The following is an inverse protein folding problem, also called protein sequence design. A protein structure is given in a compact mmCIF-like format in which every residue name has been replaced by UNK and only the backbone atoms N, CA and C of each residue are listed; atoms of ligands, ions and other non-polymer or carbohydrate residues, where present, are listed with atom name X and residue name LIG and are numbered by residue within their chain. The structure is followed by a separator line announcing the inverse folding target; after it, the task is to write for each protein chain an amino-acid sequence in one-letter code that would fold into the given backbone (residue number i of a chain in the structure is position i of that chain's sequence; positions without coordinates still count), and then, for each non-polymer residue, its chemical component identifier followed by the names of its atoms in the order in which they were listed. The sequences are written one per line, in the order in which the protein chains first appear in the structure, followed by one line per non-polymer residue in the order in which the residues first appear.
data_IF_816724188880
#
_entry.id   IF_816724188880
#
_cell.length_a   1.000
_cell.length_b   1.000
_cell.length_c   1.000
_cell.angle_alpha   90.00
_cell.angle_beta   90.00
_cell.angle_gamma   90.00
#
_symmetry.space_group_name_H-M   'P 1'
#
loop_
_entity.id
_entity.type
_entity.pdbx_description
1 polymer ?
#
# COMPACT_ATOMS: atom_id res chain seq x y z
N UNK A 1 30.10 -13.33 6.00
CA UNK A 1 30.17 -13.32 4.42
C UNK A 1 28.73 -12.75 3.66
N UNK A 2 28.68 -11.85 4.11
CA UNK A 2 27.24 -11.15 3.93
C UNK A 2 27.18 -11.05 1.90
N UNK A 3 26.58 -12.24 1.61
CA UNK A 3 26.53 -12.16 0.19
C UNK A 3 25.79 -10.76 -0.73
N UNK A 4 26.40 -10.30 -1.61
CA UNK A 4 25.62 -9.09 -1.73
C UNK A 4 25.18 -9.79 -3.07
N UNK A 5 23.68 -9.95 -3.27
CA UNK A 5 23.02 -10.78 -3.82
C UNK A 5 22.72 -9.22 -5.10
N UNK A 6 22.98 -10.19 -6.47
CA UNK A 6 23.15 -9.10 -7.55
C UNK A 6 21.45 -8.92 -7.57
N UNK A 7 21.13 -7.35 -7.87
CA UNK A 7 19.84 -7.20 -8.24
C UNK A 7 19.05 -7.94 -9.33
N UNK A 8 19.67 -8.13 -10.21
CA UNK A 8 18.88 -9.47 -11.09
C UNK A 8 18.68 -10.49 -10.54
N UNK A 9 18.75 -10.91 -9.40
CA UNK A 9 18.31 -11.83 -9.00
C UNK A 9 17.39 -12.14 -7.64
N UNK A 10 16.57 -10.93 -7.27
CA UNK A 10 15.39 -10.77 -6.54
C UNK A 10 14.28 -10.85 -6.64
N UNK A 11 13.85 -11.58 -6.04
CA UNK A 11 12.22 -12.31 -6.48
C UNK A 11 11.16 -11.57 -7.45
N UNK A 12 11.87 -10.30 -7.50
CA UNK A 12 10.58 -9.06 -7.81
C UNK A 12 11.32 -8.08 -8.61
N UNK A 13 12.81 -8.55 -9.26
CA UNK A 13 13.70 -7.86 -9.92
C UNK A 13 12.62 -7.40 -11.19
N UNK A 14 12.98 -6.13 -11.78
CA UNK A 14 11.93 -5.44 -13.14
C UNK A 14 10.27 -5.61 -13.27
N UNK A 15 9.97 -5.97 -11.32
CA UNK A 15 8.17 -5.50 -11.22
C UNK A 15 8.63 -3.73 -10.67
N UNK A 16 7.38 -3.05 -11.28
CA UNK A 16 7.88 -1.27 -11.36
C UNK A 16 6.14 -1.17 -10.73
N UNK A 17 6.67 -0.69 -9.07
CA UNK A 17 5.39 -0.24 -8.38
C UNK A 17 5.02 1.52 -8.04
N UNK A 18 3.84 1.38 -8.19
CA UNK A 18 3.43 3.07 -7.90
C UNK A 18 2.77 2.87 -6.42
N UNK A 19 3.03 3.53 -6.20
CA UNK A 19 2.76 3.70 -4.32
C UNK A 19 1.77 5.14 -3.72
N UNK A 20 0.64 4.82 -3.68
CA UNK A 20 -0.14 6.41 -3.00
C UNK A 20 -0.42 5.69 -1.83
N UNK A 21 0.38 5.94 -0.64
CA UNK A 21 -0.18 5.60 0.34
C UNK A 21 0.33 6.52 1.50
N UNK A 22 -0.27 6.16 2.81
CA UNK A 22 0.76 6.74 4.18
C UNK A 22 0.51 6.02 5.37
N UNK A 23 1.00 6.29 6.58
CA UNK A 23 0.94 5.52 7.57
C UNK A 23 1.44 4.39 7.88
N UNK A 24 0.92 2.96 8.07
CA UNK A 24 1.52 1.86 7.70
C UNK A 24 1.13 0.40 7.03
N UNK A 25 0.04 0.21 6.99
CA UNK A 25 -0.46 -0.95 5.72
C UNK A 25 -0.13 -0.72 4.51
N UNK A 26 -0.66 0.57 4.13
CA UNK A 26 -0.40 0.33 2.56
C UNK A 26 1.49 0.81 2.33
N UNK A 27 1.80 1.38 3.19
CA UNK A 27 3.68 1.82 2.78
C UNK A 27 4.44 0.48 3.49
N UNK A 28 3.73 -0.47 4.54
CA UNK A 28 4.13 -1.65 4.70
C UNK A 28 4.42 -2.90 2.89
N UNK A 29 3.19 -2.66 2.75
CA UNK A 29 3.26 -3.66 1.05
C UNK A 29 4.33 -2.98 0.33
N UNK A 30 4.18 -1.82 -0.21
CA UNK A 30 5.72 -1.39 -1.36
C UNK A 30 7.05 -2.02 -0.23
N UNK A 31 7.02 -1.40 1.08
CA UNK A 31 8.30 -1.84 1.68
C UNK A 31 8.71 -3.56 1.84
N UNK A 32 8.33 -4.12 1.46
CA UNK A 32 8.28 -5.77 1.48
C UNK A 32 8.51 -6.27 0.05
N UNK A 33 7.47 -5.06 -0.71
CA UNK A 33 7.63 -5.65 -2.58
C UNK A 33 9.34 -5.13 -2.57
N UNK A 34 9.74 -3.84 -2.45
CA UNK A 34 11.18 -3.19 -2.26
C UNK A 34 12.35 -4.20 -1.82
N UNK A 35 12.01 -4.71 -0.73
CA UNK A 35 12.67 -5.54 -0.15
C UNK A 35 13.31 -7.07 -0.62
N UNK A 36 12.21 -7.18 -1.43
CA UNK A 36 12.27 -8.53 -2.20
C UNK A 36 12.54 -7.93 -3.84
N UNK A 37 12.91 -6.79 -4.54
CA UNK A 37 13.54 -6.32 -5.19
C UNK A 37 12.44 -5.60 -6.12
N UNK A 38 11.58 -4.70 -6.22
CA UNK A 38 10.63 -4.20 -7.25
C UNK A 38 11.00 -2.97 -6.94
N UNK A 39 11.03 -2.17 -8.07
CA UNK A 39 11.47 -0.81 -7.90
C UNK A 39 9.94 0.14 -7.93
N UNK A 40 9.95 0.11 -6.45
CA UNK A 40 8.89 1.13 -5.96
C UNK A 40 9.38 2.47 -5.82
N UNK A 41 8.26 3.45 -6.21
CA UNK A 41 8.11 4.43 -6.66
C UNK A 41 6.60 5.31 -5.63
N UNK A 42 7.08 5.86 -4.76
CA UNK A 42 6.07 6.53 -3.87
C UNK A 42 5.68 7.81 -3.98
N UNK A 43 4.35 8.31 -4.20
CA UNK A 43 3.93 9.82 -4.87
C UNK A 43 3.43 10.08 -3.43
N UNK A 44 3.89 11.44 -3.44
CA UNK A 44 4.20 11.64 -1.99
C UNK A 44 3.49 13.68 -2.47
N UNK A 45 2.30 14.55 -1.43
CA UNK A 45 2.19 15.57 -1.61
C UNK A 45 3.56 16.42 -1.56
N UNK A 46 3.55 17.49 -2.06
CA UNK A 46 4.45 18.78 -2.34
C UNK A 46 5.11 18.87 -0.77
N UNK A 47 4.22 18.30 0.77
CA UNK A 47 4.83 18.99 1.52
C UNK A 47 5.34 17.66 2.30
N UNK A 48 5.76 16.27 1.24
CA UNK A 48 6.10 15.27 2.25
C UNK A 48 4.81 14.28 2.28
N UNK A 49 5.27 12.91 2.62
CA UNK A 49 3.86 12.47 3.75
C UNK A 49 3.91 12.79 5.18
N UNK A 50 3.14 12.92 5.27
CA UNK A 50 2.62 13.59 6.96
C UNK A 50 3.08 12.49 7.92
N UNK A 51 3.42 11.62 7.82
CA UNK A 51 3.84 10.19 8.40
C UNK A 51 5.28 11.11 8.93
N UNK A 52 6.01 11.41 7.83
CA UNK A 52 7.80 11.66 8.63
C UNK A 52 7.54 12.82 9.47
N UNK A 53 6.49 13.07 9.53
CA UNK A 53 6.43 14.29 11.15
C UNK A 53 5.83 13.87 12.35
N UNK A 54 5.41 12.45 12.31
CA UNK A 54 4.94 11.78 13.28
C UNK A 54 5.65 11.75 14.62
N UNK A 55 5.06 12.11 15.65
CA UNK A 55 5.99 12.04 17.00
C UNK A 55 5.64 10.73 18.04
N UNK A 56 6.47 11.00 19.35
CA UNK A 56 6.21 9.72 20.29
C UNK A 56 5.87 8.50 19.35
N UNK A 57 4.61 7.45 19.43
CA UNK A 57 5.24 6.05 18.95
C UNK A 57 5.55 5.65 17.43
N UNK A 58 4.74 7.01 17.10
CA UNK A 58 4.83 6.95 15.50
C UNK A 58 6.39 7.20 14.71
N UNK A 59 7.12 7.93 15.39
CA UNK A 59 8.36 8.64 14.54
C UNK A 59 9.00 7.75 14.03
N UNK A 60 9.03 6.49 13.96
CA UNK A 60 9.79 5.33 13.27
C UNK A 60 9.27 5.48 12.50
N UNK A 61 7.94 5.14 11.59
CA UNK A 61 7.23 4.37 10.96
C UNK A 61 7.07 4.78 9.54
N UNK A 62 7.74 6.12 9.37
CA UNK A 62 7.90 6.44 8.02
C UNK A 62 9.33 5.73 7.74
N UNK A 63 10.33 5.96 8.11
CA UNK A 63 11.78 5.23 8.04
C UNK A 63 11.09 3.62 8.00
N UNK A 64 11.28 2.87 9.11
CA UNK A 64 10.65 1.63 8.94
C UNK A 64 9.97 1.08 7.80
N UNK A 65 8.96 1.59 7.44
CA UNK A 65 8.08 1.20 6.13
C UNK A 65 8.33 2.16 4.99
N UNK A 66 9.20 2.79 4.53
CA UNK A 66 9.42 3.55 3.08
C UNK A 66 10.83 3.29 3.09
N UNK A 67 11.53 2.22 3.42
CA UNK A 67 12.79 1.95 2.79
C UNK A 67 12.63 0.88 1.22
N UNK A 68 14.03 1.18 0.26
CA UNK A 68 14.13 0.35 -0.55
C UNK A 68 13.20 1.32 -1.88
N UNK A 69 12.40 2.54 -1.12
CA UNK A 69 11.54 2.82 -2.14
C UNK A 69 12.01 4.45 -2.59
N UNK A 70 12.03 4.93 -4.12
CA UNK A 70 12.17 6.21 -4.88
C UNK A 70 10.88 6.87 -4.05
N UNK A 71 11.19 8.16 -4.20
CA UNK A 71 10.03 8.83 -3.56
C UNK A 71 9.74 10.12 -4.96
N UNK A 72 8.69 10.74 -5.38
CA UNK A 72 8.20 12.25 -6.04
C UNK A 72 7.30 12.65 -5.46
N UNK A 73 7.35 14.01 -5.25
CA UNK A 73 6.41 15.23 -4.72
C UNK A 73 5.84 15.18 -6.26
N UNK A 74 4.17 15.79 -5.58
CA UNK A 74 3.30 15.83 -6.91
C UNK A 74 2.26 16.69 -6.37
N UNK A 75 1.25 17.73 -6.91
CA UNK A 75 0.44 17.95 -6.40
C UNK A 75 -1.14 16.89 -7.61
N UNK A 76 -1.38 16.05 -6.99
CA UNK A 76 -1.93 15.23 -7.64
C UNK A 76 -3.54 15.80 -8.25
N UNK A 77 -4.11 16.74 -7.33
CA UNK A 77 -5.28 17.43 -7.66
C UNK A 77 -4.84 18.68 -9.12
N UNK A 78 -3.93 18.66 -9.63
CA UNK A 78 -3.93 19.38 -10.50
C UNK A 78 -3.58 18.41 -11.96
N UNK A 79 -4.04 19.13 -13.32
CA UNK A 79 -4.10 18.60 -14.60
C UNK A 79 -2.69 17.88 -14.88
N UNK A 80 -1.59 18.80 -14.63
CA UNK A 80 -0.13 18.24 -14.54
C UNK A 80 0.46 17.36 -13.31
N UNK A 81 0.26 16.99 -12.66
CA UNK A 81 -0.01 16.04 -11.73
C UNK A 81 -0.70 14.73 -11.78
N UNK A 82 -1.85 14.88 -12.24
CA UNK A 82 -2.58 13.83 -12.49
C UNK A 82 -1.96 13.33 -13.98
N UNK A 83 -1.30 13.94 -14.63
CA UNK A 83 -0.72 13.58 -16.43
C UNK A 83 0.78 12.37 -15.74
N UNK A 84 1.08 13.43 -15.05
CA UNK A 84 2.68 12.51 -14.66
C UNK A 84 2.26 11.63 -14.13
N UNK A 85 1.07 11.06 -13.18
CA UNK A 85 0.54 9.74 -12.13
C UNK A 85 -0.17 8.89 -13.06
N UNK A 86 -0.62 9.32 -13.89
CA UNK A 86 -1.22 8.36 -15.19
C UNK A 86 -0.14 7.71 -16.17
N UNK A 87 0.61 8.66 -16.93
CA UNK A 87 2.06 8.23 -17.41
C UNK A 87 2.68 7.02 -16.65
N UNK A 88 3.19 7.21 -15.12
CA UNK A 88 3.77 6.63 -14.45
C UNK A 88 2.90 4.62 -14.01
N UNK A 89 1.68 5.02 -14.40
CA UNK A 89 1.20 4.12 -13.83
C UNK A 89 0.96 3.32 -15.32
N UNK A 90 0.68 3.68 -16.31
CA UNK A 90 0.61 3.22 -17.58
C UNK A 90 1.63 2.48 -17.97
N UNK A 91 3.05 2.24 -17.03
CA UNK A 91 4.19 1.63 -17.10
C UNK A 91 4.07 0.78 -15.94
N UNK A 92 3.22 0.51 -15.28
CA UNK A 92 3.41 -0.18 -13.59
C UNK A 92 2.79 -1.39 -14.06
N UNK A 93 3.32 -2.00 -13.15
CA UNK A 93 3.15 -3.30 -12.91
C UNK A 93 1.66 -3.79 -11.68
N UNK A 94 2.29 -2.81 -10.73
CA UNK A 94 1.30 -2.70 -9.44
C UNK A 94 0.74 -1.54 -9.09
N UNK A 95 0.10 -1.12 -8.86
CA UNK A 95 -0.41 0.26 -7.75
C UNK A 95 -0.85 -0.22 -6.37
N UNK A 96 -0.36 0.59 -5.32
CA UNK A 96 -0.95 0.58 -4.71
C UNK A 96 -1.42 1.68 -3.79
N UNK A 97 -2.89 1.99 -2.97
CA UNK A 97 -3.53 3.17 -2.22
C UNK A 97 -4.20 2.22 -1.01
N UNK A 98 -4.14 3.71 -0.06
CA UNK A 98 -5.00 3.01 0.92
C UNK A 98 -5.85 4.59 1.18
N UNK A 99 -6.34 5.04 0.87
CA UNK A 99 -7.20 6.41 0.71
C UNK A 99 -8.08 6.17 1.06
N UNK A 100 -9.33 6.61 1.69
CA UNK A 100 -10.45 6.92 2.25
C UNK A 100 -11.22 6.01 0.43
N UNK A 101 -12.31 5.18 0.91
CA UNK A 101 -13.52 4.73 -0.34
C UNK A 101 -13.78 6.40 -1.29
N UNK A 102 -13.64 6.10 -2.70
CA UNK A 102 -14.06 7.10 -3.43
C UNK A 102 -12.89 8.21 -3.48
N UNK A 103 -11.72 8.33 -2.92
CA UNK A 103 -10.84 9.05 -3.59
C UNK A 103 -10.04 9.25 -4.41
N UNK A 104 -9.65 7.70 -5.53
CA UNK A 104 -8.93 7.12 -6.10
C UNK A 104 -10.26 7.30 -7.52
N UNK A 105 -11.40 7.85 -7.36
CA UNK A 105 -12.25 7.64 -8.34
C UNK A 105 -12.17 9.11 -8.22
N UNK A 106 -12.38 9.94 -7.52
CA UNK A 106 -11.85 11.30 -7.83
C UNK A 106 -11.05 11.97 -8.23
N UNK A 107 -9.67 11.36 -7.94
CA UNK A 107 -8.53 11.94 -8.95
C UNK A 107 -8.44 10.96 -10.35
N UNK A 108 -9.17 10.16 -10.89
CA UNK A 108 -9.01 10.00 -12.21
C UNK A 108 -8.34 8.62 -11.94
N UNK A 109 -8.08 7.95 -10.85
CA UNK A 109 -7.09 6.61 -10.61
C UNK A 109 -8.03 5.45 -10.03
N UNK A 110 -9.63 5.16 -10.46
CA UNK A 110 -9.98 4.14 -9.86
C UNK A 110 -9.85 2.97 -11.02
N UNK A 111 -9.34 1.92 -10.50
CA UNK A 111 -9.29 0.41 -11.35
C UNK A 111 -9.93 0.72 -12.40
N UNK A 112 -11.39 1.06 -12.46
CA UNK A 112 -12.04 0.76 -13.85
C UNK A 112 -11.36 1.52 -14.79
N UNK A 113 -10.97 2.86 -14.59
CA UNK A 113 -10.51 4.07 -15.14
C UNK A 113 -8.72 3.30 -15.64
N UNK A 114 -8.01 2.60 -15.17
CA UNK A 114 -6.95 2.46 -14.91
C UNK A 114 -6.51 1.06 -15.88
N UNK A 115 -7.50 0.78 -15.52
CA UNK A 115 -7.58 -1.38 -16.60
C UNK A 115 -7.97 -0.71 -17.77
N UNK A 116 -8.38 0.23 -18.85
CA UNK A 116 -8.49 1.04 -19.60
C UNK A 116 -6.89 1.42 -20.46
N UNK A 117 -6.17 1.80 -20.12
CA UNK A 117 -5.03 2.04 -20.44
C UNK A 117 -3.78 1.25 -19.92
N UNK A 118 -3.81 0.38 -18.79
CA UNK A 118 -2.98 -0.90 -18.40
C UNK A 118 -3.74 -1.90 -17.68
N UNK A 119 -3.94 -2.65 -18.98
CA UNK A 119 -5.02 -3.92 -18.52
C UNK A 119 -4.42 -4.88 -18.04
N UNK A 120 -3.06 -4.96 -17.65
CA UNK A 120 -2.00 -5.78 -16.87
C UNK A 120 -2.09 -5.59 -15.42
N UNK A 121 -2.35 -4.34 -15.12
CA UNK A 121 -2.13 -3.49 -13.92
C UNK A 121 -2.98 -4.25 -12.71
N UNK A 122 -2.43 -4.61 -11.57
CA UNK A 122 -2.47 -5.13 -10.21
C UNK A 122 -2.80 -3.81 -9.34
N UNK A 123 -3.86 -3.49 -9.19
CA UNK A 123 -4.44 -2.42 -8.10
C UNK A 123 -4.81 -3.22 -6.28
N UNK A 124 -4.24 -3.12 -5.73
CA UNK A 124 -4.09 -3.32 -4.28
C UNK A 124 -4.61 -1.82 -3.32
N UNK A 125 -6.29 -2.48 -3.46
CA UNK A 125 -6.35 -1.03 -2.75
C UNK A 125 -6.34 -1.58 -0.85
N UNK A 126 -5.20 -1.06 0.21
CA UNK A 126 -5.28 -0.87 1.38
C UNK A 126 -6.68 -0.80 2.10
N UNK A 127 -7.43 -1.30 2.49
CA UNK A 127 -8.95 -0.68 3.20
C UNK A 127 -8.85 -1.45 4.51
N UNK A 128 -9.12 -0.76 5.56
CA UNK A 128 -9.46 -1.26 6.77
C UNK A 128 -10.49 -2.07 7.15
N UNK A 129 -11.86 -2.27 5.92
CA UNK A 129 -13.00 -3.13 5.83
C UNK A 129 -13.18 -3.49 4.20
N UNK A 130 -13.12 -4.64 4.21
CA UNK A 130 -13.39 -5.15 2.89
C UNK A 130 -14.94 -4.80 2.35
N UNK A 131 -15.21 -5.20 1.14
CA UNK A 131 -16.59 -5.51 0.72
C UNK A 131 -17.60 -5.84 1.69
N UNK A 132 -18.57 -5.06 1.69
CA UNK A 132 -19.82 -5.56 3.25
C UNK A 132 -19.78 -4.32 3.35
N UNK A 133 -21.00 -4.23 5.08
CA UNK A 133 -21.48 -3.07 5.43
C UNK A 133 -20.87 -2.56 5.97
N UNK A 134 -19.80 -2.39 5.93
CA UNK A 134 -18.58 -1.14 6.50
C UNK A 134 -17.37 -0.85 5.85
N UNK A 135 -17.98 -1.39 4.60
CA UNK A 135 -16.83 -0.96 3.69
C UNK A 135 -16.35 0.38 3.49
N UNK A 136 -17.87 1.11 4.00
CA UNK A 136 -17.81 2.85 3.44
C UNK A 136 -17.20 3.68 4.93
N UNK A 137 -16.79 2.73 5.83
CA UNK A 137 -15.65 3.17 7.14
C UNK A 137 -14.53 3.27 6.64
N UNK A 138 -13.90 4.17 7.61
CA UNK A 138 -12.58 4.31 7.79
C UNK A 138 -12.28 3.45 8.92
N UNK A 139 -11.04 2.97 8.95
CA UNK A 139 -10.58 2.00 10.26
C UNK A 139 -9.57 2.17 10.11
N UNK A 140 -9.04 2.86 11.66
CA UNK A 140 -7.53 2.61 12.21
C UNK A 140 -7.14 1.36 12.61
N UNK A 141 -5.73 0.82 12.81
CA UNK A 141 -5.42 -0.33 13.30
C UNK A 141 -6.37 -0.69 14.60
N UNK A 142 -6.47 0.37 15.31
CA UNK A 142 -6.68 -0.13 16.89
C UNK A 142 -8.46 -0.37 16.65
N UNK A 143 -8.94 0.83 15.82
CA UNK A 143 -10.59 0.11 15.47
C UNK A 143 -10.80 -1.12 14.82
N UNK A 144 -9.80 -1.60 14.02
CA UNK A 144 -10.04 -2.86 13.23
C UNK A 144 -9.48 -4.08 14.33
N UNK A 145 -8.62 -4.22 15.59
CA UNK A 145 -8.25 -4.19 16.92
C UNK A 145 -9.30 -4.44 17.88
N UNK A 146 -10.43 -3.54 17.69
CA UNK A 146 -11.78 -3.48 18.71
C UNK A 146 -12.52 -4.82 18.32
N UNK A 147 -12.61 -3.90 16.71
CA UNK A 147 -14.14 -4.76 16.19
C UNK A 147 -14.15 -6.18 15.79
N UNK A 148 -12.59 -6.12 15.59
CA UNK A 148 -12.55 -7.93 15.20
C UNK A 148 -12.09 -8.60 16.61
N UNK A 149 -11.83 -8.15 17.73
CA UNK A 149 -11.95 -8.52 18.95
C UNK A 149 -10.75 -9.23 19.52
N UNK A 150 -9.58 -8.59 18.80
CA UNK A 150 -7.94 -9.03 19.44
C UNK A 150 -7.89 -8.12 20.45
N UNK A 151 -8.27 -6.84 20.94
CA UNK A 151 -8.19 -6.00 22.05
C UNK A 151 -9.20 -6.67 23.35
N UNK A 152 -10.07 -7.36 22.61
CA UNK A 152 -10.84 -7.98 24.07
C UNK A 152 -9.93 -9.36 24.49
N UNK A 153 -9.24 -10.02 23.67
CA UNK A 153 -8.60 -10.74 24.15
C UNK A 153 -7.26 -10.77 24.58
N UNK A 154 -6.74 -9.30 24.25
CA UNK A 154 -5.04 -8.64 24.80
C UNK A 154 -5.68 -8.33 26.48
N UNK A 155 -6.85 -7.96 26.45
CA UNK A 155 -6.85 -6.75 27.94
C UNK A 155 -7.16 -8.00 28.67
N UNK A 156 -7.31 -7.63 30.15
CA UNK A 156 -7.67 -8.21 31.00
C UNK A 156 -9.74 -8.46 31.19
N UNK A 157 -10.27 -8.86 31.72
CA UNK A 157 -11.86 -9.30 31.90
C UNK A 157 -12.14 -7.86 32.28
N UNK A 158 -12.78 -7.37 31.35
CA UNK A 158 -14.01 -5.85 31.47
C UNK A 158 -12.91 -5.02 30.91
N UNK A 159 -11.68 -5.17 30.57
CA UNK A 159 -10.69 -3.76 29.76
C UNK A 159 -10.05 -4.39 28.79
N UNK A 160 -11.03 -4.34 27.58
CA UNK A 160 -10.05 -4.55 26.26
C UNK A 160 -9.15 -3.47 25.94
N UNK A 161 -7.85 -4.05 25.73
CA UNK A 161 -6.45 -3.39 25.24
C UNK A 161 -6.26 -3.52 23.89
N UNK A 162 -5.99 -2.67 23.32
CA UNK A 162 -4.95 -2.96 22.00
C UNK A 162 -3.44 -3.50 21.97
N UNK A 163 -3.04 -4.10 21.49
CA UNK A 163 -2.13 -4.90 21.45
C UNK A 163 -0.95 -3.68 21.22
N UNK A 164 -0.07 -3.34 21.92
CA UNK A 164 1.51 -2.46 21.56
C UNK A 164 1.81 -1.91 20.48
N UNK A 165 1.21 -2.69 19.28
CA UNK A 165 2.08 -2.33 18.19
C UNK A 165 0.90 -2.39 16.65
N UNK A 166 0.86 -2.10 15.84
CA UNK A 166 0.16 -1.90 14.83
C UNK A 166 -0.02 -2.96 14.05
N UNK A 167 -0.73 -4.01 14.69
CA UNK A 167 -0.62 -5.61 14.39
C UNK A 167 -1.53 -5.54 13.28
N UNK A 168 -2.75 -5.30 12.78
CA UNK A 168 -3.52 -5.41 11.58
C UNK A 168 -3.01 -4.70 10.47
N UNK A 169 -2.31 -3.34 11.06
CA UNK A 169 -2.06 -3.00 9.70
C UNK A 169 -0.86 -3.12 8.78
N UNK A 170 0.05 -4.22 9.89
CA UNK A 170 0.95 -4.76 9.80
C UNK A 170 0.84 -6.20 8.92
N UNK A 171 -0.24 -6.83 9.35
CA UNK A 171 -0.44 -8.13 8.77
C UNK A 171 -1.14 -7.89 7.57
N UNK A 172 -2.16 -6.48 7.46
CA UNK A 172 -3.49 -6.23 6.19
C UNK A 172 -2.08 -5.96 5.33
N UNK A 173 -0.62 -5.22 5.27
CA UNK A 173 0.20 -5.24 4.49
C UNK A 173 0.90 -6.61 4.12
N UNK A 174 0.99 -7.71 5.03
CA UNK A 174 1.85 -8.29 4.75
C UNK A 174 0.23 -9.29 3.98
N UNK A 175 -1.01 -9.49 4.09
CA UNK A 175 -1.74 -10.16 3.01
C UNK A 175 -2.28 -9.28 1.82
N UNK A 176 -1.59 -8.09 1.47
CA UNK A 176 -1.54 -7.57 0.59
C UNK A 176 -0.41 -8.16 -0.30
N UNK A 177 0.38 -8.01 0.24
CA UNK A 177 1.85 -8.64 -0.51
C UNK A 177 1.60 -10.13 -1.36
N UNK A 178 1.01 -10.87 -0.09
CA UNK A 178 0.40 -12.08 -0.53
C UNK A 178 -0.26 -12.15 -1.54
N UNK A 179 -1.42 -11.35 -1.72
CA UNK A 179 -2.37 -11.00 -2.86
C UNK A 179 -1.63 -10.81 -4.07
N UNK A 180 -0.69 -9.87 -3.94
CA UNK A 180 -0.09 -8.77 -5.19
C UNK A 180 0.39 -10.74 -5.70
N UNK A 181 1.79 -11.17 -5.39
CA UNK A 181 2.36 -12.56 -5.55
C UNK A 181 1.19 -13.43 -6.65
N UNK A 182 0.35 -13.86 -5.53
CA UNK A 182 -0.73 -14.31 -6.50
C UNK A 182 -1.52 -14.13 -7.75
N UNK A 183 -1.37 -12.52 -7.79
CA UNK A 183 -1.81 -12.23 -9.06
C UNK A 183 -0.98 -11.35 -9.29
N UNK A 184 0.30 -11.21 -9.75
CA UNK A 184 1.48 -11.37 -10.80
C UNK A 184 1.91 -12.95 -11.03
N UNK A 185 1.28 -14.33 -10.54
CA UNK A 185 1.38 -15.18 -11.28
C UNK A 185 0.32 -15.28 -11.77
N UNK A 186 -0.85 -15.41 -11.60
CA UNK A 186 -2.26 -15.52 -12.11
C UNK A 186 -1.93 -14.49 -13.89
N UNK A 187 -1.48 -13.27 -13.25
CA UNK A 187 -0.92 -12.54 -14.77
C UNK A 187 0.37 -12.93 -15.90
N UNK A 188 0.74 -13.73 -15.63
CA UNK A 188 1.59 -14.87 -16.30
C UNK A 188 0.60 -15.72 -17.32
N UNK A 189 -0.43 -16.27 -17.17
CA UNK A 189 -0.84 -16.76 -17.49
C UNK A 189 -2.22 -16.43 -18.45
N UNK A 190 -2.55 -15.49 -17.39
CA UNK A 190 -4.24 -14.20 -18.36
C UNK A 190 -3.82 -13.42 -18.76
N UNK A 191 -2.40 -12.89 -18.67
CA UNK A 191 -2.23 -11.77 -19.38
C UNK A 191 -2.69 -10.23 -18.92
N UNK A 192 -3.65 -10.34 -17.67
CA UNK A 192 -4.76 -9.66 -17.48
C UNK A 192 -4.35 -9.61 -15.81
N UNK A 193 -4.43 -7.96 -15.41
CA UNK A 193 -4.07 -7.47 -14.23
C UNK A 193 -5.84 -7.75 -12.93
N UNK A 194 -5.59 -6.96 -11.86
CA UNK A 194 -7.10 -7.61 -11.46
C UNK A 194 -6.68 -6.34 -10.21
N UNK A 195 -8.21 -6.67 -9.28
CA UNK A 195 -8.35 -5.43 -8.29
C UNK A 195 -8.49 -6.24 -6.78
#
# INVERSE_FOLDING_TARGET
MTRIMNDSLRPLSGIKVIEMTHMVMGPAVGAILGDLGADVIKIEPLTGDKTRKLKASGSGFFLTYNRNKRSIALDVKTPEGQDIVQKLLAGADVFIENFRPGAMDKLGFSYSELEKTNPGLIYCSAKGFLNGPYQHRTALDEVAQMMGGLAYMTGPPGRPLRAGSSVIDIMGGMYGVVAILAALEERHRTKKGQK
#
